data_IF_174170494943
#
_entry.id   IF_174170494943
#
_cell.length_a   1.000
_cell.length_b   1.000
_cell.length_c   1.000
_cell.angle_alpha   90.00
_cell.angle_beta   90.00
_cell.angle_gamma   90.00
#
_symmetry.space_group_name_H-M   'P 1'
#
loop_
_entity.id
_entity.type
_entity.pdbx_description
1 polymer ?
#
# COMPACT_ATOMS: atom_id res chain seq x y z
N UNK A 1 27.35 -25.71 -39.05
CA UNK A 1 27.80 -27.16 -38.21
C UNK A 1 26.11 -27.18 -37.40
N UNK A 2 24.69 -27.17 -37.67
CA UNK A 2 23.87 -28.42 -36.91
C UNK A 2 22.57 -27.71 -36.12
N UNK A 3 21.96 -27.24 -36.88
CA UNK A 3 20.59 -26.82 -36.34
C UNK A 3 19.97 -28.74 -36.29
N UNK A 4 19.78 -28.77 -34.72
CA UNK A 4 18.65 -29.77 -35.07
C UNK A 4 16.74 -29.74 -33.98
N UNK A 5 16.04 -30.47 -34.84
CA UNK A 5 14.84 -29.80 -34.97
C UNK A 5 14.34 -30.44 -33.38
N UNK A 6 13.95 -30.22 -32.08
CA UNK A 6 13.40 -30.22 -30.85
C UNK A 6 12.10 -29.37 -30.32
N UNK A 7 11.50 -28.88 -30.82
CA UNK A 7 10.49 -28.09 -30.34
C UNK A 7 9.65 -28.45 -29.44
N UNK A 8 9.46 -28.97 -28.74
CA UNK A 8 9.31 -29.50 -27.67
C UNK A 8 9.84 -28.60 -25.88
N UNK A 9 8.69 -28.15 -25.47
CA UNK A 9 8.94 -27.68 -24.50
C UNK A 9 10.04 -27.24 -23.59
N UNK A 10 10.79 -26.19 -24.31
CA UNK A 10 11.52 -24.99 -23.48
C UNK A 10 11.12 -24.40 -22.10
N UNK A 11 11.40 -24.73 -21.22
CA UNK A 11 10.64 -24.12 -19.59
C UNK A 11 11.30 -22.41 -20.02
N UNK A 12 10.61 -21.14 -19.98
CA UNK A 12 11.08 -20.23 -20.47
C UNK A 12 11.92 -19.88 -18.68
N UNK A 13 12.94 -19.53 -19.59
CA UNK A 13 14.60 -19.31 -18.67
C UNK A 13 13.99 -17.73 -17.91
N UNK A 14 14.54 -18.17 -16.64
CA UNK A 14 14.38 -17.04 -15.89
C UNK A 14 15.46 -15.80 -16.05
N UNK A 15 14.27 -14.36 -16.45
CA UNK A 15 15.23 -13.24 -16.66
C UNK A 15 15.37 -12.14 -15.56
N UNK A 16 16.65 -11.69 -15.53
CA UNK A 16 16.39 -10.54 -14.75
C UNK A 16 17.27 -9.27 -15.36
N UNK A 17 16.98 -7.95 -14.47
CA UNK A 17 17.40 -6.60 -15.04
C UNK A 17 17.86 -6.36 -13.02
N UNK A 18 19.22 -5.56 -13.71
CA UNK A 18 19.98 -5.13 -11.98
C UNK A 18 20.09 -3.54 -12.68
N UNK A 19 19.80 -2.35 -12.09
CA UNK A 19 19.99 -1.21 -12.40
C UNK A 19 20.28 -0.34 -10.59
N UNK A 20 21.57 0.56 -11.06
CA UNK A 20 21.92 1.64 -9.80
C UNK A 20 21.65 2.64 -10.34
N UNK A 21 20.51 3.61 -9.06
CA UNK A 21 20.03 4.58 -9.42
C UNK A 21 20.25 5.86 -8.63
N UNK A 22 21.34 6.18 -9.05
CA UNK A 22 22.45 7.14 -7.93
C UNK A 22 21.07 9.11 -8.08
N UNK A 23 20.50 9.77 -7.18
CA UNK A 23 19.93 10.84 -7.16
C UNK A 23 19.73 11.68 -5.78
N UNK A 24 20.08 12.99 -6.01
CA UNK A 24 19.90 13.26 -4.70
C UNK A 24 20.96 13.23 -3.90
N UNK A 25 22.24 12.43 -4.23
CA UNK A 25 23.26 12.20 -2.69
C UNK A 25 23.08 10.55 -2.61
N UNK A 26 21.93 10.18 -2.78
CA UNK A 26 21.83 8.63 -2.33
C UNK A 26 21.59 7.79 -3.75
N UNK A 27 22.40 6.63 -3.55
CA UNK A 27 22.04 5.47 -4.60
C UNK A 27 21.02 4.89 -3.89
N UNK A 28 20.12 4.14 -4.86
CA UNK A 28 18.87 3.23 -4.67
C UNK A 28 19.73 1.77 -6.02
N UNK A 29 18.83 0.73 -5.45
CA UNK A 29 18.96 -0.29 -6.83
C UNK A 29 17.61 -0.78 -7.11
N UNK A 30 17.81 -1.07 -8.44
CA UNK A 30 16.17 -1.66 -8.58
C UNK A 30 16.90 -2.98 -9.35
N UNK A 31 16.31 -3.83 -8.62
CA UNK A 31 16.18 -5.24 -9.64
C UNK A 31 14.86 -5.33 -10.29
N UNK A 32 14.75 -6.05 -11.09
CA UNK A 32 13.28 -6.84 -11.86
C UNK A 32 13.54 -8.07 -12.76
N UNK A 33 12.86 -9.30 -11.67
CA UNK A 33 12.65 -10.38 -12.29
C UNK A 33 11.57 -11.22 -12.69
N UNK A 34 11.64 -11.68 -13.77
CA UNK A 34 10.52 -12.36 -14.10
C UNK A 34 10.87 -13.74 -13.58
N UNK A 35 9.35 -14.38 -12.97
CA UNK A 35 9.29 -15.45 -12.60
C UNK A 35 8.07 -16.80 -12.99
N UNK A 36 8.64 -17.28 -14.15
CA UNK A 36 8.11 -18.32 -15.17
C UNK A 36 7.02 -19.55 -13.99
N UNK A 37 7.15 -19.61 -12.67
CA UNK A 37 5.63 -20.20 -12.52
C UNK A 37 4.83 -19.66 -12.36
N UNK A 38 4.54 -18.42 -11.53
CA UNK A 38 3.67 -17.56 -11.22
C UNK A 38 3.34 -16.35 -12.51
N UNK A 39 4.28 -16.80 -13.74
CA UNK A 39 4.08 -15.59 -14.58
C UNK A 39 3.95 -14.40 -14.87
N UNK A 40 4.48 -13.63 -13.20
CA UNK A 40 4.65 -12.40 -12.86
C UNK A 40 5.97 -11.84 -13.39
N UNK A 41 6.10 -10.49 -13.40
CA UNK A 41 7.66 -9.61 -12.85
C UNK A 41 7.27 -9.14 -12.06
N UNK A 42 8.84 -9.56 -11.04
CA UNK A 42 8.71 -8.39 -10.01
C UNK A 42 9.34 -7.66 -9.49
N UNK A 43 9.28 -6.02 -9.50
CA UNK A 43 10.87 -5.06 -9.47
C UNK A 43 10.81 -5.04 -7.37
N UNK A 44 11.73 -4.96 -7.51
CA UNK A 44 12.24 -4.79 -6.56
C UNK A 44 13.51 -3.66 -5.98
N UNK A 45 13.02 -2.58 -4.88
CA UNK A 45 14.08 -1.37 -4.82
C UNK A 45 14.48 -1.36 -3.38
N UNK A 46 15.65 -1.15 -3.40
CA UNK A 46 16.67 -0.95 -2.04
C UNK A 46 17.05 0.51 -1.78
N UNK A 47 17.36 0.20 -0.95
CA UNK A 47 18.45 1.30 -0.07
C UNK A 47 19.84 0.89 0.79
N UNK A 48 20.93 1.55 0.75
CA UNK A 48 21.89 0.88 1.67
C UNK A 48 21.53 -0.66 1.79
N UNK A 49 21.06 -2.14 0.85
CA UNK A 49 21.17 -3.08 1.03
C UNK A 49 19.71 -3.57 1.30
N UNK A 50 18.91 -2.68 2.00
CA UNK A 50 17.70 -2.65 2.61
C UNK A 50 16.21 -2.99 1.79
N UNK A 51 15.75 -3.41 1.37
CA UNK A 51 14.08 -3.80 0.12
C UNK A 51 13.51 -2.95 1.01
N UNK A 52 12.87 -1.69 0.51
CA UNK A 52 12.11 -0.83 0.65
C UNK A 52 10.52 -1.20 0.11
N UNK A 53 10.99 -0.94 -1.49
CA UNK A 53 9.63 -1.39 -1.81
C UNK A 53 9.73 -2.47 -2.95
N UNK A 54 8.29 -2.93 -3.70
CA UNK A 54 8.10 -4.09 -4.35
C UNK A 54 6.95 -4.28 -5.50
N UNK A 55 7.21 -4.39 -6.19
CA UNK A 55 5.94 -4.61 -7.19
C UNK A 55 6.32 -5.40 -8.05
N UNK A 56 4.41 -6.10 -8.46
CA UNK A 56 4.34 -7.17 -8.69
C UNK A 56 3.53 -6.70 -10.35
N UNK A 57 3.86 -7.18 -11.34
CA UNK A 57 3.12 -6.98 -12.71
C UNK A 57 3.07 -8.52 -13.03
N UNK A 58 1.42 -8.83 -13.71
CA UNK A 58 0.84 -9.74 -13.96
C UNK A 58 1.37 -10.02 -15.92
N UNK A 59 2.11 -10.92 -16.57
CA UNK A 59 2.62 -11.06 -17.80
C UNK A 59 1.37 -10.95 -18.54
N UNK A 60 0.02 -11.56 -17.87
CA UNK A 60 -1.10 -11.50 -18.45
C UNK A 60 -1.67 -9.92 -19.07
N UNK A 61 -1.01 -8.91 -18.44
CA UNK A 61 -1.63 -7.52 -18.71
C UNK A 61 -0.79 -6.85 -20.15
N UNK A 62 0.20 -8.05 -19.94
CA UNK A 62 1.26 -7.33 -21.38
C UNK A 62 0.20 -7.23 -22.56
N UNK A 63 0.27 -6.14 -23.75
CA UNK A 63 -0.33 -6.49 -24.96
C UNK A 63 0.15 -7.78 -25.73
N UNK A 64 -1.00 -7.94 -26.40
CA UNK A 64 -0.70 -9.55 -26.99
C UNK A 64 0.26 -9.39 -27.71
N UNK A 65 1.30 -10.79 -27.73
CA UNK A 65 2.25 -11.36 -28.39
C UNK A 65 2.98 -10.75 -27.74
N UNK A 66 3.36 -10.04 -26.69
CA UNK A 66 4.31 -9.48 -26.14
C UNK A 66 5.22 -10.92 -25.23
N UNK A 67 6.56 -11.17 -25.73
CA UNK A 67 6.71 -11.90 -24.41
C UNK A 67 7.57 -11.38 -22.94
N UNK A 68 7.95 -12.52 -22.30
CA UNK A 68 8.11 -12.13 -20.65
C UNK A 68 9.29 -11.37 -20.53
N UNK A 69 10.40 -11.34 -22.09
CA UNK A 69 11.22 -10.62 -21.24
C UNK A 69 11.27 -9.20 -21.76
N UNK A 70 10.86 -9.18 -23.37
CA UNK A 70 9.90 -7.77 -23.68
C UNK A 70 9.40 -6.86 -22.57
N UNK A 71 8.26 -7.64 -21.55
CA UNK A 71 7.34 -7.38 -20.80
C UNK A 71 8.72 -6.86 -19.64
N UNK A 72 8.82 -7.63 -19.43
CA UNK A 72 10.11 -7.30 -17.83
C UNK A 72 11.40 -5.75 -18.27
N UNK A 73 11.84 -5.56 -19.50
CA UNK A 73 12.67 -4.90 -19.85
C UNK A 73 11.52 -3.66 -20.18
N UNK A 74 10.48 -3.74 -20.41
CA UNK A 74 8.99 -2.32 -20.44
C UNK A 74 8.98 -2.06 -18.63
N UNK A 75 8.71 -3.01 -17.57
CA UNK A 75 7.93 -2.74 -16.20
C UNK A 75 9.25 -2.75 -15.49
N UNK A 76 10.53 -2.74 -15.73
CA UNK A 76 11.90 -2.12 -15.46
C UNK A 76 12.07 -0.91 -15.31
N UNK A 77 11.71 -0.21 -17.07
CA UNK A 77 11.92 0.80 -17.39
C UNK A 77 11.41 1.70 -16.53
N UNK A 78 9.79 1.72 -16.71
CA UNK A 78 8.53 2.02 -16.24
C UNK A 78 8.79 2.38 -14.47
N UNK A 79 9.47 1.57 -13.91
CA UNK A 79 9.29 1.46 -12.75
C UNK A 79 10.21 2.22 -12.44
N UNK A 80 11.49 2.42 -13.10
CA UNK A 80 12.61 3.75 -13.03
C UNK A 80 12.49 4.77 -13.12
N UNK A 81 11.52 5.03 -14.17
CA UNK A 81 11.58 6.29 -14.61
C UNK A 81 10.52 6.96 -13.68
N UNK A 82 9.44 6.12 -12.88
CA UNK A 82 8.59 6.66 -12.37
C UNK A 82 9.25 6.67 -10.52
N UNK A 83 10.05 5.64 -10.51
CA UNK A 83 10.72 6.44 -9.14
C UNK A 83 11.83 7.44 -9.47
N UNK A 84 12.55 7.80 -10.37
CA UNK A 84 13.49 9.06 -10.80
C UNK A 84 12.49 10.07 -10.76
N UNK A 85 11.33 10.22 -11.64
CA UNK A 85 10.59 10.90 -11.55
C UNK A 85 10.07 11.44 -10.13
N UNK A 86 9.63 10.78 -9.09
CA UNK A 86 8.95 11.24 -7.55
C UNK A 86 10.35 11.70 -7.01
N UNK A 87 11.68 10.76 -7.29
CA UNK A 87 13.06 12.04 -6.47
C UNK A 87 13.16 13.18 -7.39
N UNK A 88 12.72 13.34 -8.71
CA UNK A 88 12.85 14.98 -9.21
C UNK A 88 11.78 15.80 -8.91
N UNK A 89 10.87 15.10 -8.40
CA UNK A 89 9.25 15.89 -7.93
C UNK A 89 9.50 16.47 -6.49
N UNK A 90 10.40 15.99 -5.97
CA UNK A 90 10.83 16.22 -4.08
C UNK A 90 11.48 16.87 -4.45
N UNK A 91 13.01 17.01 -4.77
CA UNK A 91 13.88 17.69 -5.25
C UNK A 91 13.50 19.44 -5.66
N UNK A 92 12.08 19.66 -6.33
CA UNK A 92 11.53 20.76 -6.80
C UNK A 92 10.38 21.23 -5.77
N UNK A 93 9.97 20.33 -5.14
CA UNK A 93 8.37 20.81 -4.70
C UNK A 93 9.52 21.45 -2.87
N UNK A 94 10.48 20.56 -2.44
CA UNK A 94 11.28 21.07 -1.40
C UNK A 94 11.70 22.63 -1.30
N UNK A 95 11.45 23.00 -2.51
CA UNK A 95 12.22 24.72 -2.82
C UNK A 95 10.88 26.02 -3.09
N UNK A 96 9.88 24.99 -3.10
CA UNK A 96 8.40 25.81 -2.89
C UNK A 96 7.82 25.70 -1.50
N UNK A 97 7.28 27.34 -1.51
CA UNK A 97 6.40 27.50 -0.14
C UNK A 97 4.71 26.92 -0.35
N UNK A 98 4.77 25.43 -0.75
CA UNK A 98 3.17 25.01 -0.65
C UNK A 98 2.96 23.56 -0.07
N UNK A 99 2.23 23.97 1.02
CA UNK A 99 1.73 23.06 2.06
C UNK A 99 0.96 21.71 1.03
N UNK A 100 0.48 21.87 0.58
CA UNK A 100 -0.25 21.02 -0.41
C UNK A 100 0.84 20.14 -1.39
N UNK A 101 1.32 20.67 -2.36
CA UNK A 101 2.57 19.87 -2.56
C UNK A 101 3.20 19.39 -1.80
N UNK A 102 3.71 19.42 -0.87
CA UNK A 102 4.24 18.71 0.55
C UNK A 102 3.24 17.77 0.57
N UNK A 103 2.33 17.77 0.65
CA UNK A 103 0.98 16.59 1.35
C UNK A 103 1.05 15.54 0.35
N UNK A 104 1.00 16.45 -0.64
CA UNK A 104 0.86 15.31 -1.75
C UNK A 104 2.11 14.23 -1.94
N UNK A 105 3.17 14.89 -1.92
CA UNK A 105 4.58 14.49 -2.59
C UNK A 105 4.69 13.19 -1.03
N UNK A 106 4.19 13.69 0.19
CA UNK A 106 4.42 12.67 1.04
C UNK A 106 3.20 11.29 1.05
N UNK A 107 2.30 11.20 0.66
CA UNK A 107 1.49 10.57 -0.10
C UNK A 107 1.88 9.39 -0.74
N UNK A 108 2.81 10.45 -1.95
CA UNK A 108 2.93 9.50 -3.37
C UNK A 108 4.71 8.24 -2.55
N UNK A 109 5.42 8.72 -1.04
CA UNK A 109 6.53 8.75 -0.62
C UNK A 109 5.92 7.21 0.17
N UNK A 110 4.74 7.47 1.06
CA UNK A 110 4.14 6.25 1.78
C UNK A 110 3.61 5.54 0.70
N UNK A 111 3.16 5.40 -0.26
CA UNK A 111 3.12 4.13 -1.35
C UNK A 111 3.70 3.78 -1.75
N UNK A 112 5.24 4.35 -2.03
CA UNK A 112 6.31 4.11 -2.27
C UNK A 112 7.11 2.96 -0.63
N UNK A 113 6.29 2.93 0.31
CA UNK A 113 6.85 2.18 1.56
C UNK A 113 8.20 3.47 1.62
N UNK A 114 8.26 4.42 1.11
CA UNK A 114 9.48 5.65 1.67
C UNK A 114 9.03 6.35 2.98
N UNK A 115 9.22 5.47 4.00
CA UNK A 115 8.42 6.13 5.41
C UNK A 115 8.63 7.10 6.40
N UNK A 116 10.47 7.70 6.32
CA UNK A 116 10.83 8.39 6.73
C UNK A 116 11.34 10.05 5.86
N UNK A 117 10.64 9.38 4.26
CA UNK A 117 11.00 10.91 3.92
C UNK A 117 9.39 11.13 3.58
N UNK A 118 8.60 10.40 3.96
CA UNK A 118 6.97 10.87 3.73
C UNK A 118 6.66 11.79 5.17
N UNK A 119 6.81 11.17 6.07
CA UNK A 119 7.33 11.54 7.42
C UNK A 119 7.91 12.92 7.67
N UNK A 120 8.93 13.34 6.65
CA UNK A 120 9.62 14.62 6.44
C UNK A 120 8.68 15.40 6.09
N UNK A 121 8.19 15.18 4.46
CA UNK A 121 7.45 15.97 3.48
C UNK A 121 6.05 16.21 4.45
N UNK A 122 5.37 15.29 5.13
CA UNK A 122 4.18 15.34 5.98
C UNK A 122 4.29 16.40 7.13
N UNK A 123 5.12 16.65 7.84
CA UNK A 123 6.00 17.70 8.34
C UNK A 123 5.84 18.85 8.07
N UNK A 124 6.89 19.24 6.84
CA UNK A 124 7.13 20.14 6.27
C UNK A 124 6.02 20.90 5.71
N UNK A 125 4.48 19.92 5.13
CA UNK A 125 3.17 20.33 4.89
C UNK A 125 2.37 21.19 5.94
N UNK A 126 2.54 20.89 7.56
CA UNK A 126 2.04 21.32 8.62
C UNK A 126 2.97 22.94 8.50
N UNK A 127 4.48 22.57 8.83
CA UNK A 127 5.18 24.08 8.87
C UNK A 127 4.77 24.92 7.91
N UNK A 128 4.15 24.45 6.76
CA UNK A 128 3.51 25.46 5.29
C UNK A 128 2.18 25.93 5.60
N UNK A 129 1.45 25.45 6.83
CA UNK A 129 0.27 26.41 7.39
C UNK A 129 -0.84 24.98 6.49
N UNK A 130 -0.57 23.73 6.46
CA UNK A 130 -1.39 22.55 6.43
C UNK A 130 -2.29 22.89 7.65
N UNK A 131 -3.61 23.25 7.66
CA UNK A 131 -4.59 23.00 8.88
C UNK A 131 -5.24 21.79 8.92
N UNK A 132 -5.26 20.83 8.09
CA UNK A 132 -6.15 19.95 7.92
C UNK A 132 -5.67 18.22 9.22
N UNK A 133 -6.32 17.51 9.78
CA UNK A 133 -6.02 16.35 9.18
C UNK A 133 -5.03 15.39 8.70
N UNK A 134 -5.31 15.61 7.40
CA UNK A 134 -4.52 14.73 6.15
C UNK A 134 -2.99 14.80 6.58
N UNK A 135 -1.99 15.26 6.81
CA UNK A 135 -1.06 15.20 7.24
C UNK A 135 -0.24 14.25 8.18
N UNK A 136 -1.40 14.25 9.45
CA UNK A 136 -1.49 13.42 10.40
C UNK A 136 -1.81 11.62 10.39
N UNK A 137 -2.56 11.89 9.51
CA UNK A 137 -3.07 10.64 8.86
C UNK A 137 -1.67 10.01 8.18
N UNK A 138 -0.77 10.64 7.70
CA UNK A 138 0.38 9.85 6.87
C UNK A 138 1.64 9.42 7.87
N UNK A 139 1.46 10.48 8.63
CA UNK A 139 2.82 10.48 9.99
C UNK A 139 2.08 9.11 10.63
N UNK A 140 1.22 9.38 11.03
CA UNK A 140 0.43 8.13 12.04
C UNK A 140 0.79 6.81 11.22
N UNK A 141 0.49 6.88 10.17
CA UNK A 141 0.59 5.11 8.83
C UNK A 141 2.09 4.67 9.17
N UNK A 142 2.74 6.11 8.03
CA UNK A 142 4.04 5.96 8.47
C UNK A 142 5.01 5.82 9.76
N UNK A 143 4.52 6.10 10.57
CA UNK A 143 4.84 5.54 12.17
C UNK A 143 4.82 3.93 12.47
N UNK A 144 3.23 3.88 12.07
CA UNK A 144 3.13 2.62 12.22
C UNK A 144 3.56 1.27 11.63
N UNK A 145 4.11 1.76 10.60
CA UNK A 145 4.89 0.76 9.53
C UNK A 145 6.57 1.03 9.92
N UNK A 146 6.64 1.54 10.24
CA UNK A 146 8.21 1.75 10.89
C UNK A 146 8.07 0.56 12.05
N UNK A 147 7.09 0.70 13.19
CA UNK A 147 6.61 -0.06 14.44
C UNK A 147 6.81 1.38 15.40
N UNK A 148 6.64 2.54 14.97
CA UNK A 148 7.02 3.68 16.69
C UNK A 148 6.01 4.08 16.56
N UNK A 149 5.20 2.89 17.55
CA UNK A 149 3.84 3.12 17.78
C UNK A 149 3.84 4.47 18.74
N UNK A 150 4.19 5.09 19.51
CA UNK A 150 3.87 5.83 20.54
C UNK A 150 4.06 7.37 19.81
N UNK A 151 4.65 7.24 18.59
CA UNK A 151 4.92 8.56 17.76
C UNK A 151 3.57 8.31 16.94
N UNK A 152 2.98 7.40 16.64
CA UNK A 152 1.68 7.08 15.82
C UNK A 152 0.86 7.42 15.99
N UNK A 153 0.74 6.93 17.76
CA UNK A 153 -0.22 7.81 18.27
C UNK A 153 -0.99 8.62 18.58
N UNK A 154 0.90 9.56 19.02
CA UNK A 154 0.63 11.63 19.64
C UNK A 154 0.15 11.90 17.90
N UNK A 155 1.10 11.29 16.89
CA UNK A 155 0.53 12.33 15.57
C UNK A 155 -1.38 11.96 15.20
N UNK A 156 -1.44 10.64 15.31
CA UNK A 156 -3.22 10.36 15.15
C UNK A 156 -4.31 11.33 15.85
N UNK A 157 -3.70 11.25 17.30
CA UNK A 157 -4.64 12.05 18.42
C UNK A 157 -4.48 13.33 17.83
N UNK A 158 -3.33 13.96 17.42
CA UNK A 158 -3.19 15.14 16.74
C UNK A 158 -4.31 15.06 15.82
N UNK A 159 -4.49 14.71 14.73
CA UNK A 159 -5.20 14.24 14.09
C UNK A 159 -6.88 14.42 14.42
N UNK A 160 -6.91 13.90 15.06
CA UNK A 160 -8.42 13.60 15.84
C UNK A 160 -9.08 14.65 16.46
N UNK A 161 -7.87 15.47 16.98
CA UNK A 161 -8.27 17.05 17.65
C UNK A 161 -8.59 17.45 16.56
N UNK A 162 -8.15 17.86 15.31
CA UNK A 162 -7.92 18.77 14.28
C UNK A 162 -9.54 18.33 12.86
N UNK A 163 -10.00 16.69 13.25
CA UNK A 163 -10.66 16.27 12.11
C UNK A 163 -11.34 15.35 13.37
N UNK A 164 -12.47 14.98 14.87
CA UNK A 164 -12.57 13.74 14.77
C UNK A 164 -13.69 13.03 13.69
N UNK A 165 -14.14 13.56 12.84
CA UNK A 165 -14.70 12.85 11.72
C UNK A 165 -14.18 12.23 10.72
N UNK A 166 -12.91 11.88 10.90
CA UNK A 166 -11.82 11.29 9.50
C UNK A 166 -12.03 9.78 10.12
N UNK A 167 -12.48 8.93 9.24
CA UNK A 167 -12.02 7.72 9.47
C UNK A 167 -11.09 6.99 9.71
N UNK A 168 -9.76 7.72 8.60
CA UNK A 168 -8.43 6.64 8.84
C UNK A 168 -7.75 6.92 10.22
N UNK A 169 -8.47 8.21 10.45
CA UNK A 169 -7.61 8.33 12.10
C UNK A 169 -7.90 7.55 13.24
N UNK A 170 -9.29 7.03 13.19
CA UNK A 170 -9.86 6.07 14.39
C UNK A 170 -9.02 4.46 13.83
N UNK A 171 -9.50 4.01 12.17
CA UNK A 171 -8.63 3.10 12.54
C UNK A 171 -6.97 3.07 12.67
N UNK A 172 -6.48 4.30 12.21
CA UNK A 172 -4.73 4.00 12.69
C UNK A 172 -4.85 3.71 14.24
N UNK A 173 -5.65 4.89 15.34
CA UNK A 173 -5.43 4.64 16.37
C UNK A 173 -5.84 3.45 17.09
N UNK A 174 -6.88 2.72 16.26
CA UNK A 174 -7.10 1.30 16.72
C UNK A 174 -6.02 -0.02 16.38
N UNK A 175 -5.56 0.65 15.26
CA UNK A 175 -4.26 -0.41 15.21
C UNK A 175 -3.10 0.08 15.61
N UNK A 176 -2.83 1.05 16.90
CA UNK A 176 -1.96 1.50 17.58
C UNK A 176 -2.32 0.46 18.92
N UNK A 177 -3.87 0.78 19.25
CA UNK A 177 -4.57 -0.18 20.59
C UNK A 177 -3.85 -1.84 19.90
N UNK A 178 -4.08 -2.22 19.17
CA UNK A 178 -4.18 -3.67 18.65
C UNK A 178 -2.77 -4.00 18.88
N UNK A 179 -1.89 -2.96 18.49
CA UNK A 179 -0.31 -3.47 18.88
C UNK A 179 -0.14 -3.34 19.97
N UNK A 180 -0.62 -2.83 20.90
CA UNK A 180 -0.17 -2.48 22.07
C UNK A 180 -0.92 -3.88 22.99
N UNK A 181 -1.88 -4.83 22.54
CA UNK A 181 -3.07 -5.62 22.93
C UNK A 181 -3.71 -4.88 23.65
N UNK A 182 -4.31 -3.74 23.24
CA UNK A 182 -4.89 -3.13 24.20
C UNK A 182 -6.32 -3.42 23.01
N UNK A 183 -7.07 -5.02 23.56
CA UNK A 183 -8.25 -4.83 22.68
C UNK A 183 -9.43 -4.27 22.71
N UNK A 184 -10.20 -3.81 24.01
CA UNK A 184 -11.26 -3.16 23.93
C UNK A 184 -11.54 -1.45 23.61
N UNK A 185 -10.50 -0.61 23.80
CA UNK A 185 -10.00 0.52 22.78
C UNK A 185 -10.05 0.27 21.35
N UNK A 186 -9.30 -0.81 21.01
CA UNK A 186 -8.68 -1.02 19.49
C UNK A 186 -10.15 -1.10 18.80
N UNK A 187 -10.95 -2.50 19.42
CA UNK A 187 -12.53 -2.58 18.92
C UNK A 187 -13.40 -1.38 19.16
N UNK A 188 -13.10 -0.33 19.78
CA UNK A 188 -13.99 1.00 19.89
C UNK A 188 -13.44 1.81 18.59
N UNK A 189 -12.11 2.02 18.82
CA UNK A 189 -11.69 2.92 17.48
C UNK A 189 -12.08 2.70 16.35
N UNK A 190 -11.93 1.15 15.92
CA UNK A 190 -12.31 0.76 14.72
C UNK A 190 -14.17 0.28 14.43
N UNK A 191 -14.69 0.38 15.56
CA UNK A 191 -16.11 0.29 15.48
C UNK A 191 -16.70 2.25 15.45
N UNK A 192 -15.55 2.93 15.86
CA UNK A 192 -15.68 4.46 15.54
C UNK A 192 -15.60 4.68 13.81
N UNK A 193 -14.71 4.11 12.99
CA UNK A 193 -13.91 4.24 11.53
C UNK A 193 -15.20 3.39 10.91
N UNK A 194 -15.63 2.55 11.19
CA UNK A 194 -16.67 2.02 10.86
C UNK A 194 -18.16 2.90 10.49
N UNK A 195 -18.66 4.00 11.55
CA UNK A 195 -20.11 4.75 11.68
C UNK A 195 -19.21 5.65 11.12
N UNK A 196 -18.19 5.97 11.17
CA UNK A 196 -18.06 7.37 9.79
C UNK A 196 -17.98 6.85 8.40
N UNK A 197 -17.45 5.56 8.09
CA UNK A 197 -17.58 5.06 6.95
C UNK A 197 -17.90 3.85 6.68
N UNK A 198 -19.48 3.66 6.31
CA UNK A 198 -19.72 1.89 6.32
C UNK A 198 -19.21 1.57 4.68
N UNK A 199 -18.39 1.98 4.22
CA UNK A 199 -17.69 1.58 2.77
C UNK A 199 -16.28 1.38 2.76
N UNK A 200 -15.74 1.39 4.22
CA UNK A 200 -14.14 1.05 4.53
C UNK A 200 -14.27 -0.27 4.96
N UNK A 201 -13.20 -0.96 4.31
CA UNK A 201 -13.14 -2.13 4.57
C UNK A 201 -11.79 -2.73 5.71
N UNK A 202 -11.04 -1.99 5.51
CA UNK A 202 -9.83 -1.95 6.38
C UNK A 202 -10.26 -1.92 7.97
N UNK A 203 -10.85 -1.51 8.44
CA UNK A 203 -11.40 -1.71 10.26
C UNK A 203 -12.19 -2.58 10.09
N UNK A 204 -13.10 -3.44 9.29
CA UNK A 204 -13.55 -4.59 9.48
C UNK A 204 -12.55 -5.87 9.77
N UNK A 205 -12.09 -5.75 8.87
CA UNK A 205 -10.83 -6.59 8.71
C UNK A 205 -9.90 -6.65 10.26
N UNK A 206 -9.53 -5.42 10.39
CA UNK A 206 -9.10 -4.95 11.88
C UNK A 206 -9.94 -5.09 13.08
N UNK A 207 -10.85 -5.32 12.74
CA UNK A 207 -12.35 -5.57 14.31
C UNK A 207 -12.29 -7.11 14.16
N UNK A 208 -12.34 -7.65 12.80
CA UNK A 208 -11.93 -9.36 13.13
C UNK A 208 -10.84 -9.54 14.05
N UNK A 209 -9.58 -9.04 13.80
CA UNK A 209 -8.02 -9.43 14.48
C UNK A 209 -8.38 -9.07 15.86
N UNK A 210 -8.95 -7.92 16.14
CA UNK A 210 -9.26 -7.06 17.30
C UNK A 210 -10.08 -8.40 18.41
N UNK A 211 -11.03 -9.25 18.30
CA UNK A 211 -12.05 -9.85 18.25
C UNK A 211 -11.12 -10.99 18.93
N UNK A 212 -10.03 -11.22 17.61
CA UNK A 212 -9.78 -13.05 17.80
C UNK A 212 -8.58 -12.78 18.69
N UNK A 213 -7.97 -11.82 18.89
CA UNK A 213 -6.85 -11.46 19.76
C UNK A 213 -7.05 -10.80 21.07
N UNK A 214 -8.77 -11.04 20.90
CA UNK A 214 -9.18 -10.45 22.58
C UNK A 214 -9.37 -12.34 23.60
N UNK A 215 -9.46 -12.90 21.83
CA UNK A 215 -10.02 -14.70 22.84
C UNK A 215 -8.42 -14.84 22.94
N UNK A 216 -7.65 -14.62 22.23
CA UNK A 216 -5.96 -15.02 22.49
C UNK A 216 -5.31 -14.71 23.81
N UNK A 217 -5.84 -13.29 24.35
CA UNK A 217 -4.94 -12.54 25.56
C UNK A 217 -6.01 -13.03 26.69
N UNK A 218 -7.07 -13.09 26.28
CA UNK A 218 -8.25 -13.05 27.56
C UNK A 218 -8.44 -11.81 28.62
N UNK A 219 -8.47 -10.59 27.59
CA UNK A 219 -8.50 -9.09 28.21
C UNK A 219 -10.07 -9.47 28.67
N UNK A 220 -10.91 -9.30 27.76
CA UNK A 220 -12.43 -9.28 27.90
C UNK A 220 -13.31 -10.36 27.79
N UNK A 221 -13.79 -11.14 28.53
CA UNK A 221 -14.57 -12.52 28.64
C UNK A 221 -16.22 -11.76 27.72
N UNK A 222 -16.71 -10.53 27.93
CA UNK A 222 -17.35 -10.21 27.57
C UNK A 222 -17.69 -9.62 26.14
N UNK A 223 -16.63 -9.54 25.62
CA UNK A 223 -16.00 -8.95 24.00
C UNK A 223 -16.18 -10.72 23.21
N UNK A 224 -15.46 -11.63 23.68
CA UNK A 224 -15.81 -12.88 23.88
C UNK A 224 -16.62 -13.53 23.21
N UNK A 225 -18.08 -13.04 23.51
CA UNK A 225 -19.68 -13.62 23.14
C UNK A 225 -19.18 -13.81 21.72
N UNK A 226 -20.21 -14.53 21.10
CA UNK A 226 -20.75 -14.38 20.04
C UNK A 226 -19.17 -14.11 18.81
N UNK A 227 -18.05 -14.73 19.13
CA UNK A 227 -17.22 -14.44 18.94
C UNK A 227 -17.35 -15.12 17.06
N UNK A 228 -17.85 -16.22 17.06
CA UNK A 228 -17.96 -16.68 15.40
C UNK A 228 -18.75 -15.69 14.37
N UNK A 229 -19.88 -14.89 15.16
CA UNK A 229 -20.61 -14.26 14.64
C UNK A 229 -19.71 -13.13 14.07
N UNK A 230 -19.47 -12.42 15.28
CA UNK A 230 -18.50 -11.02 15.47
C UNK A 230 -17.25 -11.52 14.05
N UNK A 231 -16.58 -12.50 14.19
CA UNK A 231 -15.31 -13.06 13.18
C UNK A 231 -16.25 -12.52 11.66
N UNK A 232 -16.90 -13.65 12.05
CA UNK A 232 -17.11 -13.96 10.05
C UNK A 232 -17.67 -12.91 9.87
N UNK A 233 -18.87 -12.00 10.37
CA UNK A 233 -19.48 -10.93 10.05
C UNK A 233 -18.31 -9.95 9.43
N UNK A 234 -17.61 -9.50 10.17
CA UNK A 234 -16.66 -8.17 10.16
C UNK A 234 -15.51 -8.68 8.58
N UNK A 235 -15.52 -9.98 8.97
CA UNK A 235 -14.27 -10.70 8.00
C UNK A 235 -14.97 -10.73 6.04
N UNK A 236 -16.26 -11.28 6.26
CA UNK A 236 -16.92 -11.17 5.01
C UNK A 236 -17.13 -9.88 4.53
N UNK A 237 -17.58 -8.85 5.23
CA UNK A 237 -17.64 -7.64 4.99
C UNK A 237 -16.41 -6.92 4.42
N UNK A 238 -15.14 -7.13 5.72
CA UNK A 238 -13.97 -6.71 4.82
C UNK A 238 -13.57 -7.36 3.41
N UNK A 239 -13.12 -8.60 3.03
CA UNK A 239 -13.45 -8.80 1.72
C UNK A 239 -14.33 -8.35 0.44
N UNK A 240 -15.95 -8.04 0.84
CA UNK A 240 -16.82 -7.44 -0.14
C UNK A 240 -16.28 -6.62 -0.21
N UNK A 241 -15.82 -5.56 0.52
CA UNK A 241 -15.31 -3.70 0.52
C UNK A 241 -14.01 -3.90 -0.01
N UNK A 242 -13.03 -5.25 -0.03
CA UNK A 242 -11.88 -4.43 -0.50
C UNK A 242 -10.89 -5.85 -1.34
N UNK A 243 -11.34 -5.93 -2.68
CA UNK A 243 -10.91 -7.19 -3.47
C UNK A 243 -9.29 -7.23 -3.66
N UNK A 244 -8.67 -5.91 -2.99
CA UNK A 244 -6.87 -6.42 -2.62
C UNK A 244 -6.69 -7.42 -1.76
N UNK A 245 -7.59 -7.67 -0.75
CA UNK A 245 -7.80 -8.83 0.30
C UNK A 245 -7.61 -10.18 -0.17
N UNK A 246 -6.44 -10.97 0.15
CA UNK A 246 -6.65 -12.08 -0.92
C UNK A 246 -7.03 -13.10 0.00
N UNK A 247 -8.52 -13.81 -0.81
CA UNK A 247 -9.46 -14.83 -0.77
C UNK A 247 -8.76 -15.84 0.38
N UNK A 248 -7.78 -15.89 -0.80
CA UNK A 248 -7.18 -17.32 -0.15
C UNK A 248 -6.56 -17.30 0.99
N UNK A 249 -5.99 -16.12 1.99
CA UNK A 249 -5.57 -15.62 3.01
C UNK A 249 -6.08 -15.94 3.90
N UNK A 250 -7.74 -15.22 3.85
CA UNK A 250 -8.98 -15.12 4.29
C UNK A 250 -9.34 -16.57 4.38
N UNK A 251 -9.67 -17.53 3.23
CA UNK A 251 -9.86 -18.47 3.87
C UNK A 251 -9.69 -19.43 4.50
N UNK A 252 -7.92 -19.44 4.65
CA UNK A 252 -6.42 -19.99 5.52
C UNK A 252 -7.34 -19.71 7.10
N UNK A 253 -7.44 -18.77 6.81
CA UNK A 253 -8.06 -17.77 8.63
C UNK A 253 -9.40 -18.19 9.39
N UNK A 254 -9.93 -18.48 8.13
CA UNK A 254 -11.51 -19.22 8.86
C UNK A 254 -11.28 -20.56 8.91
N UNK A 255 -10.45 -21.14 8.29
CA UNK A 255 -10.58 -23.11 8.75
C UNK A 255 -9.11 -22.89 10.19
N UNK A 256 -8.88 -21.95 9.89
CA UNK A 256 -7.60 -22.14 11.64
C UNK A 256 -8.90 -21.38 12.27
N UNK A 257 -9.49 -20.43 12.67
CA UNK A 257 -10.54 -20.20 13.41
C UNK A 257 -11.28 -21.11 13.91
N UNK A 258 -11.75 -22.02 12.71
CA UNK A 258 -13.39 -23.32 13.47
C UNK A 258 -11.86 -24.37 13.84
N UNK A 259 -10.87 -24.35 13.62
CA UNK A 259 -10.03 -25.29 14.79
C UNK A 259 -9.79 -24.66 16.09
N UNK A 260 -10.06 -23.50 16.10
CA UNK A 260 -9.82 -22.75 17.55
C UNK A 260 -8.81 -22.34 17.22
N UNK A 261 -7.86 -22.33 16.21
CA UNK A 261 -6.05 -21.93 16.20
C UNK A 261 -5.84 -20.80 16.26
N UNK A 262 -6.73 -19.65 17.17
CA UNK A 262 -6.67 -18.24 16.81
C UNK A 262 -5.31 -17.34 16.83
N UNK A 263 -4.55 -18.12 17.56
CA UNK A 263 -2.99 -17.45 17.19
C UNK A 263 -2.34 -17.51 15.69
N UNK A 264 -3.12 -18.76 15.11
CA UNK A 264 -2.52 -19.16 13.69
C UNK A 264 -3.31 -17.98 13.04
N UNK A 265 -4.80 -18.46 13.22
CA UNK A 265 -5.98 -17.51 12.51
C UNK A 265 -4.54 -16.30 12.24
N UNK A 266 -4.79 -15.85 13.58
CA UNK A 266 -4.42 -14.14 13.77
C UNK A 266 -3.22 -13.97 13.26
N UNK A 267 -2.28 -14.80 12.79
CA UNK A 267 -1.38 -14.53 12.00
C UNK A 267 -1.48 -14.69 10.21
N UNK A 268 -2.48 -15.13 9.83
CA UNK A 268 -2.85 -15.57 8.94
C UNK A 268 -3.33 -14.21 8.14
N UNK A 269 -4.47 -13.51 9.03
CA UNK A 269 -5.01 -11.97 8.90
C UNK A 269 -3.56 -10.92 8.75
N UNK A 270 -2.59 -11.52 9.50
CA UNK A 270 -1.65 -10.42 9.41
C UNK A 270 -1.22 -10.33 7.99
N UNK A 271 -0.93 -11.60 7.72
CA UNK A 271 -0.43 -11.55 6.11
C UNK A 271 -1.56 -11.00 4.93
N UNK A 272 -3.11 -10.65 4.98
CA UNK A 272 -3.82 -10.49 4.22
C UNK A 272 -3.70 -9.20 4.44
N UNK A 273 -3.71 -8.10 5.74
CA UNK A 273 -3.52 -7.28 6.01
C UNK A 273 -2.37 -6.19 5.15
N UNK A 274 -1.48 -7.02 4.31
CA UNK A 274 0.08 -5.93 3.83
C UNK A 274 -0.24 -5.84 2.42
N UNK A 275 -1.54 -6.33 1.78
CA UNK A 275 -1.98 -5.83 0.45
C UNK A 275 -1.91 -4.21 0.08
N UNK A 276 -0.75 -3.33 -0.14
CA UNK A 276 -1.02 -2.72 -0.30
C UNK A 276 -1.26 -1.81 -1.55
N UNK A 277 -2.37 -0.92 -1.06
CA UNK A 277 -3.40 -0.75 -2.40
C UNK A 277 -2.25 0.25 -3.33
N UNK A 278 -1.96 -0.89 -4.38
CA UNK A 278 -1.05 0.12 -5.51
C UNK A 278 -2.16 -0.49 -7.06
N UNK A 279 -2.24 0.71 -7.27
CA UNK A 279 -3.11 0.38 -8.85
C UNK A 279 -4.24 1.37 -9.06
N UNK A 280 -4.73 2.06 -7.73
CA UNK A 280 -6.26 3.02 -7.72
C UNK A 280 -6.34 4.06 -8.51
N UNK A 281 -7.63 4.49 -8.58
CA UNK A 281 -7.46 5.93 -9.23
C UNK A 281 -6.60 7.18 -8.63
N UNK A 282 -6.40 7.12 -7.16
CA UNK A 282 -6.25 8.06 -6.58
C UNK A 282 -4.22 8.16 -6.97
N UNK A 283 -4.32 6.97 -6.72
CA UNK A 283 -2.43 6.98 -7.45
C UNK A 283 -2.31 7.44 -8.84
N UNK A 284 -2.81 7.27 -9.70
CA UNK A 284 -2.93 7.74 -11.19
C UNK A 284 -3.26 9.46 -11.19
N UNK A 285 -4.09 9.73 -9.81
CA UNK A 285 -4.02 10.99 -10.09
C UNK A 285 -3.38 12.15 -9.44
N UNK A 286 -2.14 11.08 -7.83
CA UNK A 286 -1.39 11.45 -7.44
C UNK A 286 -0.03 11.52 -8.70
N UNK A 287 0.41 11.05 -9.35
CA UNK A 287 1.42 10.72 -10.04
C UNK A 287 1.14 11.82 -11.01
N UNK A 288 -0.27 11.89 -11.40
CA UNK A 288 -0.12 13.25 -12.85
C UNK A 288 -0.24 14.77 -11.76
N UNK A 289 -0.70 14.95 -10.68
CA UNK A 289 -0.18 16.09 -10.10
C UNK A 289 1.22 16.72 -10.03
N UNK A 290 2.07 14.92 -9.11
CA UNK A 290 3.13 15.54 -9.39
C UNK A 290 3.84 15.98 -10.54
N UNK A 291 3.59 15.03 -11.31
CA UNK A 291 3.98 15.63 -12.90
C UNK A 291 3.68 16.71 -13.63
N UNK A 292 3.15 17.37 -13.15
CA UNK A 292 2.83 18.91 -13.43
C UNK A 292 3.16 20.00 -13.03
N UNK A 293 3.34 19.97 -11.65
CA UNK A 293 4.44 20.30 -11.19
C UNK A 293 5.78 20.28 -11.40
N UNK A 294 6.15 18.94 -11.40
CA UNK A 294 7.80 18.89 -11.81
C UNK A 294 7.52 19.83 -13.16
N UNK A 295 6.76 19.40 -14.17
CA UNK A 295 6.98 20.19 -15.21
C UNK A 295 7.00 21.79 -15.48
N UNK A 296 6.55 21.94 -14.04
CA UNK A 296 6.25 23.86 -14.23
C UNK A 296 4.98 23.66 -15.15
N UNK A 297 4.23 22.67 -15.23
CA UNK A 297 2.54 23.42 -16.13
C UNK A 297 2.65 23.10 -17.52
N UNK A 298 3.25 22.60 -17.55
CA UNK A 298 4.16 22.19 -19.30
C UNK A 298 3.93 20.84 -19.53
N UNK A 299 3.28 20.57 -19.09
CA UNK A 299 2.51 18.59 -19.64
C UNK A 299 2.90 18.48 -20.92
N UNK A 300 3.58 17.60 -21.83
CA UNK A 300 3.82 17.64 -23.06
C UNK A 300 1.91 16.42 -23.16
N UNK A 301 1.71 16.59 -24.81
CA UNK A 301 0.45 15.96 -25.11
C UNK A 301 0.85 14.44 -24.82
N UNK A 302 1.94 13.39 -25.34
CA UNK A 302 2.23 12.67 -25.14
C UNK A 302 2.09 11.68 -23.60
N UNK A 303 2.23 12.78 -22.72
CA UNK A 303 2.38 12.10 -21.62
C UNK A 303 0.85 12.38 -20.64
N UNK A 304 -0.10 13.01 -21.19
CA UNK A 304 -1.57 13.47 -20.91
C UNK A 304 -2.57 11.99 -21.76
N UNK A 305 -1.59 11.69 -22.71
CA UNK A 305 -2.02 11.17 -23.52
C UNK A 305 -2.09 9.54 -22.62
N UNK A 306 -1.16 9.25 -22.41
CA UNK A 306 -0.37 8.08 -21.68
C UNK A 306 -1.14 8.03 -20.19
N UNK A 307 -1.42 9.31 -19.90
CA UNK A 307 -2.73 9.22 -18.48
C UNK A 307 -3.71 8.80 -18.84
N UNK A 308 -4.86 9.36 -19.39
CA UNK A 308 -5.56 8.66 -20.12
C UNK A 308 -5.85 7.60 -20.43
N UNK A 309 -4.76 7.04 -20.80
CA UNK A 309 -4.90 5.60 -20.96
C UNK A 309 -4.98 4.73 -19.91
N UNK A 310 -4.18 4.83 -19.40
CA UNK A 310 -4.14 4.06 -17.83
C UNK A 310 -5.31 4.67 -17.20
N UNK A 311 -6.18 5.81 -16.57
CA UNK A 311 -7.13 5.91 -16.27
C UNK A 311 -8.42 4.81 -16.99
N UNK A 312 -8.11 4.60 -18.26
CA UNK A 312 -9.31 4.16 -18.93
C UNK A 312 -9.20 2.77 -19.01
N UNK A 313 -7.65 2.33 -18.97
CA UNK A 313 -7.18 0.91 -18.94
C UNK A 313 -7.98 0.05 -17.31
N UNK A 314 -8.00 1.44 -16.17
CA UNK A 314 -8.40 1.06 -14.87
C UNK A 314 -8.98 1.14 -14.31
N UNK A 315 -10.29 1.78 -15.28
CA UNK A 315 -11.84 1.97 -16.07
C UNK A 315 -12.23 0.55 -16.10
N UNK A 316 -11.85 0.46 -17.53
CA UNK A 316 -12.07 -0.90 -18.16
C UNK A 316 -11.62 -2.14 -17.58
N UNK A 317 -11.02 -2.31 -16.43
CA UNK A 317 -10.58 -3.67 -15.22
C UNK A 317 -11.63 -3.30 -14.34
N UNK A 318 -11.71 -2.44 -13.77
CA UNK A 318 -13.35 -2.21 -12.79
C UNK A 318 -14.14 -1.49 -13.28
N UNK A 319 -15.11 -1.93 -14.09
CA UNK A 319 -15.99 -1.52 -14.44
C UNK A 319 -17.01 -1.86 -13.52
N UNK A 320 -17.42 -0.32 -12.92
CA UNK A 320 -18.80 -0.24 -11.93
C UNK A 320 -19.93 -1.45 -12.15
#
# INVERSE_FOLDING_TARGET
MVESPADKGRAVESFELREEIAKGGRSYFLQTSFLPRRKIVQSSFFVNGELFDRRIDQLAEAPAGTDARTFTKHVHNENKDRFLFLLGAREKIRKMDDAVAHLRLAEALCRRNLFEEAIQEARLSIDKGNGDSAPYVLIGRAKLRLEEYGEAFEAVQKGIEINPEYPDLHNLIGLVYLHERKCAPAIESFKRAIALNIYYGEPYLNLARAYLLNSVVKEDYELSKDLDEKFEKNLSRAVELNPFIQGEIVDRARALFREEKYEEALAALDEASGGADRGGIREIVLELYLLFLQSGGDLDVKAIDGYLDRVREMLDRNPT
#
